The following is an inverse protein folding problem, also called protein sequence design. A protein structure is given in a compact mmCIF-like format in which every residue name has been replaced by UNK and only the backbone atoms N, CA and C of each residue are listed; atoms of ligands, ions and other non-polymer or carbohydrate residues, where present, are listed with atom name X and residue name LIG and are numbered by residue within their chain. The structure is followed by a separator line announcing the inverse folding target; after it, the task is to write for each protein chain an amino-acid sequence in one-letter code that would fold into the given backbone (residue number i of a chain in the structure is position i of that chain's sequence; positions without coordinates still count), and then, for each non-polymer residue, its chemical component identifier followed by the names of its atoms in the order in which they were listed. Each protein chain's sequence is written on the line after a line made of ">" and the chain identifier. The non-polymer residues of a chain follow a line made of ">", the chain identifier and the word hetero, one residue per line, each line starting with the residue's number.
data_IF_798508723500
#
_entry.id   IF_798508723500
#
_cell.length_a   1.000
_cell.length_b   1.000
_cell.length_c   1.000
_cell.angle_alpha   90.00
_cell.angle_beta   90.00
_cell.angle_gamma   90.00
#
_symmetry.space_group_name_H-M   'P 1'
#
loop_
_entity.id
_entity.type
_entity.pdbx_description
1 polymer ?
#
# COMPACT_ATOMS: atom_id res chain seq x y z
N UNK A 1 10.31 -6.62 15.87
CA UNK A 1 9.20 -5.40 15.84
C UNK A 1 9.25 -5.28 14.05
N UNK A 2 7.88 -4.69 13.53
CA UNK A 2 8.13 -4.40 11.86
C UNK A 2 7.91 -2.63 11.69
N UNK A 3 9.30 -2.53 11.61
CA UNK A 3 8.92 -0.99 10.75
C UNK A 3 8.46 -0.44 10.07
N UNK A 4 7.46 0.15 10.27
CA UNK A 4 6.81 1.00 9.24
C UNK A 4 6.94 1.63 8.49
N UNK A 5 6.65 1.68 7.11
CA UNK A 5 7.52 2.07 6.21
C UNK A 5 7.11 3.74 6.48
N UNK A 6 8.23 5.30 6.20
CA UNK A 6 7.44 5.50 6.12
C UNK A 6 7.16 6.36 4.56
N UNK A 7 5.98 7.11 4.48
CA UNK A 7 5.17 7.69 3.08
C UNK A 7 6.12 8.12 1.68
N UNK A 8 7.26 8.89 2.45
CA UNK A 8 8.32 8.74 1.35
C UNK A 8 9.05 7.77 0.82
N UNK A 9 9.45 6.78 1.70
CA UNK A 9 9.75 5.47 1.27
C UNK A 9 8.96 4.62 0.16
N UNK A 10 7.17 4.62 0.76
CA UNK A 10 6.42 4.31 -0.05
C UNK A 10 6.44 4.44 -1.35
N UNK A 11 6.87 5.97 -1.97
CA UNK A 11 6.67 6.77 -2.78
C UNK A 11 7.68 6.38 -3.94
N UNK A 12 8.99 6.28 -3.08
CA UNK A 12 10.48 5.61 -3.96
C UNK A 12 10.40 3.81 -4.17
N UNK A 13 9.22 3.36 -3.39
CA UNK A 13 8.91 1.64 -4.02
C UNK A 13 8.37 2.11 -5.48
N UNK A 14 7.15 2.78 -5.29
CA UNK A 14 6.18 2.85 -5.88
C UNK A 14 7.23 3.35 -7.93
N UNK A 15 7.91 4.15 -7.46
CA UNK A 15 9.05 4.80 -8.37
C UNK A 15 9.57 3.36 -9.08
N UNK A 16 10.08 2.72 -8.14
CA UNK A 16 11.06 2.01 -8.48
C UNK A 16 10.68 0.53 -9.10
N UNK A 17 9.01 0.26 -8.54
CA UNK A 17 8.30 -0.75 -9.37
C UNK A 17 7.79 0.13 -10.73
N UNK A 18 7.35 1.34 -10.98
CA UNK A 18 6.95 2.04 -12.05
C UNK A 18 8.42 2.01 -13.51
N UNK A 19 9.63 1.96 -13.02
CA UNK A 19 11.07 2.54 -13.60
C UNK A 19 11.32 0.95 -13.94
N UNK A 20 10.65 -0.37 -13.38
CA UNK A 20 11.44 -1.77 -13.44
C UNK A 20 9.89 -2.41 -14.19
N UNK A 21 8.96 -1.42 -15.12
CA UNK A 21 7.64 -1.79 -15.80
C UNK A 21 6.83 -2.94 -15.00
N UNK A 22 6.78 -2.28 -13.98
CA UNK A 22 5.79 -3.49 -12.64
C UNK A 22 4.72 -2.41 -12.21
N UNK A 23 4.17 -1.89 -12.78
CA UNK A 23 2.86 -0.77 -12.83
C UNK A 23 2.16 -1.40 -11.52
N UNK A 24 1.63 -2.88 -12.06
CA UNK A 24 0.63 -3.61 -10.88
C UNK A 24 1.41 -3.50 -9.56
N UNK A 25 2.48 -3.38 -9.76
CA UNK A 25 3.22 -3.69 -8.13
C UNK A 25 3.08 -2.33 -7.77
N UNK A 26 3.25 -1.35 -8.16
CA UNK A 26 3.53 0.44 -7.70
C UNK A 26 1.83 0.09 -7.35
N UNK A 27 0.60 -0.01 -7.95
CA UNK A 27 -0.76 -0.11 -7.35
C UNK A 27 -0.76 -0.78 -6.35
N UNK A 28 -0.15 -1.50 -6.22
CA UNK A 28 -0.52 -2.81 -4.98
C UNK A 28 0.28 -2.46 -4.10
N UNK A 29 1.53 -2.05 -3.79
CA UNK A 29 2.01 -1.14 -2.71
C UNK A 29 1.14 -0.34 -2.35
N UNK A 30 0.72 1.01 -3.23
CA UNK A 30 -0.20 2.01 -2.80
C UNK A 30 -1.53 1.76 -2.26
N UNK A 31 -2.00 0.19 -2.33
CA UNK A 31 -3.35 -0.09 -1.94
C UNK A 31 -3.05 -0.98 -0.81
N UNK A 32 -2.04 -1.76 -0.70
CA UNK A 32 -1.21 -2.28 0.46
C UNK A 32 -1.26 -1.35 1.57
N UNK A 33 -0.68 -0.12 1.05
CA UNK A 33 -0.37 0.73 1.94
C UNK A 33 -1.67 1.89 2.97
N UNK A 34 -2.21 2.57 2.01
CA UNK A 34 -3.79 2.80 2.40
C UNK A 34 -4.88 2.23 2.42
N UNK A 35 -4.87 0.88 2.01
CA UNK A 35 -5.72 0.18 2.54
C UNK A 35 -5.75 -1.02 4.04
N UNK A 36 -4.51 -0.53 4.14
CA UNK A 36 -3.68 -1.58 5.85
C UNK A 36 -3.63 -2.98 5.30
N UNK A 37 -3.25 -3.59 3.85
CA UNK A 37 -3.66 -5.09 3.87
C UNK A 37 -2.68 -6.30 3.84
N UNK A 38 -2.38 -7.36 4.76
CA UNK A 38 -1.45 -7.83 4.72
C UNK A 38 -0.78 -8.21 3.46
N UNK A 39 0.56 -8.88 3.72
CA UNK A 39 0.76 -8.76 2.51
C UNK A 39 0.79 -10.36 1.87
N UNK A 40 0.31 -11.05 2.67
CA UNK A 40 -0.30 -12.45 2.10
C UNK A 40 -2.03 -12.11 1.70
N UNK A 41 -2.32 -11.18 1.75
CA UNK A 41 -3.47 -10.24 1.08
C UNK A 41 -3.48 -9.77 -0.28
N UNK A 42 -2.46 -8.96 0.05
CA UNK A 42 -1.96 -8.69 -1.79
C UNK A 42 -1.73 -9.14 -2.75
N UNK A 43 -0.83 -10.43 -2.10
CA UNK A 43 -0.60 -11.56 -3.67
C UNK A 43 -1.73 -12.32 -3.86
N UNK A 44 -2.97 -12.20 -2.93
CA UNK A 44 -3.83 -13.30 -3.23
C UNK A 44 -5.18 -12.41 -4.13
N UNK A 45 -5.04 -11.04 -4.44
CA UNK A 45 -5.84 -10.22 -4.88
C UNK A 45 -5.70 -10.42 -6.30
N UNK A 46 -6.99 -10.57 -6.80
CA UNK A 46 -7.16 -10.64 -8.66
C UNK A 46 -8.08 -9.44 -8.52
N UNK A 47 -8.20 -8.96 -10.19
CA UNK A 47 -9.10 -7.55 -10.95
C UNK A 47 -10.45 -8.01 -9.86
N UNK A 48 -11.13 -9.06 -10.02
CA UNK A 48 -12.26 -9.18 -9.61
C UNK A 48 -12.84 -9.12 -7.86
N UNK A 49 -11.71 -8.58 -6.95
CA UNK A 49 -11.38 -8.18 -5.71
C UNK A 49 -11.29 -6.74 -5.44
N UNK A 50 -11.25 -5.86 -6.90
CA UNK A 50 -11.07 -4.58 -6.59
C UNK A 50 -12.73 -3.99 -7.29
N UNK A 51 -13.50 -3.24 -6.86
CA UNK A 51 -14.66 -2.78 -7.19
C UNK A 51 -13.75 -1.01 -7.23
N UNK A 52 -14.29 -1.09 -8.22
CA UNK A 52 -14.16 0.74 -8.45
C UNK A 52 -15.09 1.40 -8.66
N UNK A 53 -15.24 2.94 -8.69
CA UNK A 53 -16.38 3.59 -8.67
C UNK A 53 -17.01 3.37 -10.08
N UNK A 54 -18.27 3.31 -9.88
CA UNK A 54 -19.45 3.10 -10.91
C UNK A 54 -19.46 1.34 -10.89
N UNK A 55 -18.56 0.40 -10.31
CA UNK A 55 -18.80 -0.97 -10.35
C UNK A 55 -19.60 -0.89 -8.70
N UNK A 56 -19.36 -0.10 -8.02
CA UNK A 56 -19.54 -0.22 -6.22
C UNK A 56 -21.01 0.82 -6.46
N UNK A 57 -21.47 1.28 -7.44
CA UNK A 57 -22.85 2.44 -7.07
C UNK A 57 -22.47 4.11 -8.29
N UNK A 58 -23.56 4.11 -9.12
CA UNK A 58 -23.56 5.28 -10.03
C UNK A 58 -23.10 6.81 -9.32
N UNK A 59 -23.27 6.53 -8.19
CA UNK A 59 -22.73 8.09 -7.43
C UNK A 59 -22.01 7.82 -6.21
N UNK A 60 -20.78 6.54 -6.78
CA UNK A 60 -19.99 6.29 -5.62
C UNK A 60 -18.73 6.88 -5.89
N UNK A 61 -18.10 7.45 -4.98
CA UNK A 61 -16.69 8.05 -5.16
C UNK A 61 -15.33 7.51 -4.55
N UNK A 62 -16.21 6.46 -4.45
CA UNK A 62 -14.94 5.20 -3.15
C UNK A 62 -15.09 3.56 -3.99
N UNK A 63 -14.25 3.23 -4.16
CA UNK A 63 -13.48 2.42 -4.42
C UNK A 63 -14.05 0.84 -3.23
N UNK A 64 -13.55 -0.70 -3.36
CA UNK A 64 -13.52 -1.38 -2.65
C UNK A 64 -12.69 -2.48 -2.86
N UNK A 65 -11.71 -3.00 -1.98
CA UNK A 65 -11.29 -4.26 -1.75
C UNK A 65 -11.64 -5.44 -1.25
N UNK A 66 -12.44 -6.46 -1.65
CA UNK A 66 -12.73 -7.36 -1.32
C UNK A 66 -11.80 -8.83 -0.76
N UNK A 67 -11.72 -9.39 0.40
CA UNK A 67 -10.33 -9.78 1.15
C UNK A 67 -11.58 -11.20 1.19
N UNK A 68 -11.52 -12.40 0.15
CA UNK A 68 -11.97 -13.56 0.40
C UNK A 68 -11.33 -14.27 1.21
N UNK A 69 -10.29 -14.35 1.68
CA UNK A 69 -9.50 -15.61 2.72
C UNK A 69 -8.42 -15.08 3.46
N UNK A 70 -9.52 -13.96 4.76
CA UNK A 70 -8.58 -13.07 5.47
C UNK A 70 -7.59 -14.22 6.26
N UNK A 71 -6.26 -14.04 7.53
CA UNK A 71 -5.72 -14.93 8.17
C UNK A 71 -6.95 -14.81 9.25
N UNK A 72 -7.93 -13.97 9.54
CA UNK A 72 -8.99 -14.37 10.50
C UNK A 72 -10.34 -14.96 10.42
N UNK A 73 -10.22 -15.35 9.03
CA UNK A 73 -11.71 -15.93 8.47
C UNK A 73 -11.98 -17.56 9.80
N UNK A 74 -11.17 -17.60 10.81
CA UNK A 74 -11.70 -18.83 11.83
C UNK A 74 -12.66 -17.76 13.36
N UNK A 75 -12.51 -17.01 13.45
CA UNK A 75 -12.71 -15.83 14.18
C UNK A 75 -13.33 -14.39 13.85
N UNK A 76 -13.34 -14.90 12.64
CA UNK A 76 -14.31 -13.08 12.00
C UNK A 76 -14.86 -13.54 10.71
N UNK A 77 -15.43 -12.61 10.23
CA UNK A 77 -16.03 -12.61 8.61
C UNK A 77 -15.18 -13.87 8.13
N UNK A 78 -15.80 -14.66 7.02
CA UNK A 78 -15.16 -15.04 5.70
C UNK A 78 -14.72 -14.26 4.73
N UNK A 79 -15.47 -13.23 4.61
CA UNK A 79 -15.20 -12.23 3.26
C UNK A 79 -15.08 -11.30 4.31
N UNK A 80 -13.96 -10.06 3.55
CA UNK A 80 -13.84 -8.70 4.53
C UNK A 80 -13.75 -8.22 2.94
N UNK A 81 -14.02 -6.49 3.98
CA UNK A 81 -14.53 -5.69 2.83
C UNK A 81 -13.09 -4.56 3.54
N UNK A 82 -12.44 -3.56 2.58
CA UNK A 82 -12.08 -2.48 3.04
C UNK A 82 -12.14 -1.26 1.64
N UNK A 83 -12.61 -0.38 2.30
CA UNK A 83 -13.04 0.90 1.32
C UNK A 83 -11.91 1.27 0.98
N UNK A 84 -11.60 1.98 -0.61
CA UNK A 84 -10.77 2.70 -0.69
C UNK A 84 -10.78 4.19 -0.98
N UNK A 85 -10.73 4.48 0.09
CA UNK A 85 -11.15 6.32 -0.17
C UNK A 85 -10.15 7.37 -0.51
N UNK A 86 -8.66 6.70 -0.63
CA UNK A 86 -7.69 7.70 -1.73
C UNK A 86 -7.97 7.94 -3.11
N UNK A 87 -8.04 8.72 -3.30
CA UNK A 87 -8.43 9.32 -4.95
C UNK A 87 -7.26 9.02 -5.96
N UNK A 88 -5.69 8.97 -5.18
CA UNK A 88 -4.83 8.63 -5.87
C UNK A 88 -4.72 7.02 -6.24
N UNK A 89 -4.92 6.91 -5.13
CA UNK A 89 -5.19 5.08 -5.46
C UNK A 89 -6.11 4.46 -6.17
N UNK A 90 -7.12 5.29 -5.99
CA UNK A 90 -8.31 4.93 -7.06
C UNK A 90 -8.01 4.83 -8.78
N UNK A 91 -7.30 6.60 -8.67
CA UNK A 91 -7.07 6.88 -10.22
C UNK A 91 -5.58 5.87 -10.47
N UNK A 92 -4.84 5.30 -10.08
CA UNK A 92 -3.50 4.11 -9.77
C UNK A 92 -4.45 3.19 -10.40
N UNK A 93 -5.11 2.69 -9.62
CA UNK A 93 -5.95 1.04 -9.60
C UNK A 93 -7.06 1.21 -11.71
N UNK A 94 -7.75 2.22 -11.65
CA UNK A 94 -8.15 2.52 -12.54
C UNK A 94 -7.08 2.79 -14.01
N UNK A 95 -5.86 3.17 -14.05
CA UNK A 95 -5.53 3.57 -15.04
C UNK A 95 -4.65 1.77 -14.87
N UNK A 96 -4.22 0.98 -14.38
CA UNK A 96 -3.49 -0.17 -14.65
C UNK A 96 -4.21 -1.19 -14.34
N UNK A 97 -5.36 -1.25 -13.63
CA UNK A 97 -6.29 -2.41 -13.84
C UNK A 97 -7.72 -2.19 -14.25
N UNK A 98 -8.00 -0.92 -14.54
CA UNK A 98 -9.41 -0.89 -15.62
C UNK A 98 -9.65 -1.97 -16.71
N UNK A 99 -8.57 -2.53 -17.01
CA UNK A 99 -8.99 -3.32 -18.86
C UNK A 99 -8.29 -4.44 -18.29
N UNK A 100 -7.68 -5.13 -16.99
CA UNK A 100 -7.63 -6.16 -16.62
C UNK A 100 -8.91 -7.38 -16.82
N UNK A 101 -8.68 -8.56 -16.96
CA UNK A 101 -9.71 -9.57 -17.13
C UNK A 101 -9.94 -9.75 -15.61
N UNK A 102 -11.12 -10.18 -14.71
CA UNK A 102 -11.34 -10.66 -13.91
C UNK A 102 -10.77 -11.43 -12.80
N UNK A 103 -10.40 -12.28 -13.28
CA UNK A 103 -9.43 -13.27 -12.89
C UNK A 103 -7.69 -13.34 -13.15
N UNK A 104 -7.23 -11.93 -13.33
CA UNK A 104 -5.85 -11.62 -14.14
C UNK A 104 -5.44 -11.21 -11.82
N UNK A 105 -4.50 -11.86 -12.11
CA UNK A 105 -3.91 -11.81 -10.43
C UNK A 105 -2.91 -10.21 -10.37
N UNK A 106 -3.85 -9.14 -9.63
CA UNK A 106 -2.69 -8.16 -9.36
C UNK A 106 -1.29 -7.95 -8.81
N UNK A 107 -1.17 -9.03 -8.14
CA UNK A 107 0.47 -9.23 -7.51
C UNK A 107 1.18 -10.09 -9.02
N UNK A 108 2.55 -9.53 -9.03
CA UNK A 108 3.60 -10.46 -9.77
C UNK A 108 3.77 -11.52 -9.70
N UNK A 109 3.71 -11.99 -8.67
CA UNK A 109 4.37 -13.33 -7.66
C UNK A 109 3.16 -13.64 -6.22
N UNK A 110 4.17 -14.61 -5.56
CA UNK A 110 3.76 -14.99 -4.29
C UNK A 110 4.52 -14.19 -3.70
N UNK A 111 3.91 -14.06 -2.12
CA UNK A 111 4.81 -13.81 -0.86
C UNK A 111 6.43 -13.70 -0.86
N UNK A 112 6.80 -14.66 -1.46
CA UNK A 112 8.47 -14.80 -1.30
C UNK A 112 9.06 -14.09 -2.71
N UNK A 113 8.37 -14.01 -3.46
CA UNK A 113 8.55 -12.97 -4.69
C UNK A 113 8.28 -11.58 -4.10
N UNK A 114 7.39 -11.15 -3.42
CA UNK A 114 7.58 -9.93 -3.08
C UNK A 114 8.31 -9.51 -1.97
N UNK A 115 8.96 -10.41 -1.18
CA UNK A 115 10.14 -10.26 -0.03
C UNK A 115 11.21 -10.27 -0.69
N UNK A 116 11.60 -11.01 -2.13
CA UNK A 116 12.95 -10.81 -3.08
C UNK A 116 12.91 -9.39 -3.61
N UNK A 117 11.52 -8.97 -3.91
CA UNK A 117 11.45 -7.75 -5.02
C UNK A 117 11.85 -6.25 -3.82
N UNK A 118 11.46 -6.71 -2.50
CA UNK A 118 11.62 -5.69 -1.23
C UNK A 118 13.09 -5.64 -1.07
N UNK A 119 13.53 -6.68 -1.23
CA UNK A 119 15.27 -6.48 -0.55
C UNK A 119 16.06 -5.95 -1.45
N UNK A 120 15.59 -6.30 -2.88
CA UNK A 120 16.28 -5.42 -3.94
C UNK A 120 16.29 -4.31 -3.87
N UNK A 121 14.86 -3.68 -3.70
CA UNK A 121 14.50 -2.40 -3.94
C UNK A 121 15.41 -1.89 -2.43
N UNK A 122 15.73 -1.89 -1.44
CA UNK A 122 15.88 -1.90 -0.56
C UNK A 122 17.17 -1.22 -0.36
N UNK A 123 17.97 -2.46 -1.34
CA UNK A 123 19.33 -1.84 -1.48
C UNK A 123 19.90 -0.93 -2.86
N UNK A 124 18.60 -1.41 -3.69
CA UNK A 124 18.47 -0.04 -4.83
C UNK A 124 18.11 1.34 -3.96
N UNK A 125 17.84 1.42 -3.14
CA UNK A 125 17.64 2.57 -2.29
C UNK A 125 18.44 2.91 -1.74
N UNK A 126 19.57 2.33 -1.15
CA UNK A 126 20.97 2.69 -0.44
C UNK A 126 20.61 2.19 0.77
N UNK A 127 19.55 1.93 0.81
CA UNK A 127 18.93 1.14 2.31
C UNK A 127 19.14 -0.26 2.72
N UNK A 128 19.45 -1.05 4.16
CA UNK A 128 20.29 -2.38 4.46
C UNK A 128 18.82 -3.34 3.82
N UNK A 129 19.54 -4.38 3.43
CA UNK A 129 18.64 -5.68 2.61
C UNK A 129 17.17 -5.40 3.34
N UNK A 130 17.50 -5.59 4.95
CA UNK A 130 16.50 -5.78 5.09
C UNK A 130 15.45 -5.20 6.38
N UNK A 131 16.03 -3.48 6.23
CA UNK A 131 15.60 -3.12 6.82
C UNK A 131 13.49 -2.54 7.07
N UNK A 132 13.78 -2.63 6.11
CA UNK A 132 11.88 -2.86 5.84
C UNK A 132 11.51 -4.61 5.01
N UNK A 133 10.26 -4.23 5.16
CA UNK A 133 9.40 -5.58 4.85
C UNK A 133 8.46 -5.64 4.26
N UNK A 134 7.52 -6.07 3.61
CA UNK A 134 6.42 -5.89 2.81
C UNK A 134 5.11 -5.52 3.91
N UNK A 135 5.30 -6.33 5.11
CA UNK A 135 4.85 -6.44 6.44
C UNK A 135 4.17 -4.52 7.21
N UNK A 136 6.23 -4.01 6.77
CA UNK A 136 5.69 -2.21 7.11
C UNK A 136 4.80 -1.76 6.44
N UNK A 137 4.50 -1.77 5.14
CA UNK A 137 3.28 -1.11 4.22
C UNK A 137 2.09 -0.68 5.52
N UNK A 138 1.33 -1.98 6.10
CA UNK A 138 0.50 -1.89 7.04
C UNK A 138 0.34 -1.24 7.96
N UNK A 139 1.69 -1.30 8.45
CA UNK A 139 2.10 -0.34 9.99
C UNK A 139 2.20 0.79 9.18
N UNK A 140 3.34 0.77 8.72
CA UNK A 140 3.29 2.49 7.62
C UNK A 140 1.85 2.85 7.80
N UNK A 141 1.24 3.13 6.87
CA UNK A 141 -0.65 3.14 6.52
C UNK A 141 -1.10 3.37 8.03
N UNK A 142 -1.04 2.59 8.83
CA UNK A 142 -1.57 2.22 10.14
C UNK A 142 -0.96 4.12 10.83
N UNK A 143 -0.06 4.30 11.09
CA UNK A 143 0.95 5.26 11.47
C UNK A 143 0.60 6.62 10.85
N UNK A 144 0.61 6.33 9.41
CA UNK A 144 0.21 7.84 9.03
C UNK A 144 -0.91 8.23 8.87
N UNK A 145 -1.85 7.10 9.18
CA UNK A 145 -3.27 8.05 9.11
C UNK A 145 -3.74 8.05 11.01
N UNK A 146 -2.75 7.74 12.22
CA UNK A 146 -2.84 8.12 13.10
C UNK A 146 -2.33 9.71 13.20
N UNK A 147 -1.21 10.08 12.98
CA UNK A 147 -0.52 11.14 12.79
C UNK A 147 -1.36 11.99 12.16
N UNK A 148 -2.12 11.78 10.92
CA UNK A 148 -3.11 12.44 10.61
C UNK A 148 -4.63 12.82 10.84
N UNK A 149 -4.65 12.31 12.34
CA UNK A 149 -5.47 12.90 13.21
C UNK A 149 -6.59 11.85 13.02
N UNK A 150 -6.44 10.48 12.39
CA UNK A 150 -7.58 9.13 12.15
C UNK A 150 -7.49 8.64 13.60
N UNK A 151 -9.21 8.97 14.49
CA UNK A 151 -9.58 8.24 15.14
C UNK A 151 -9.74 6.54 15.89
N UNK A 152 -8.82 6.03 16.30
CA UNK A 152 -8.40 4.58 16.73
C UNK A 152 -9.75 3.98 16.46
N UNK A 153 -11.17 4.27 16.59
CA UNK A 153 -11.69 3.48 16.43
C UNK A 153 -12.22 2.81 14.74
N UNK A 154 -11.63 3.78 14.05
CA UNK A 154 -11.86 3.86 12.51
C UNK A 154 -10.51 3.28 11.90
N UNK A 155 -9.37 3.52 12.53
CA UNK A 155 -8.36 2.64 12.40
C UNK A 155 -8.35 0.67 12.83
N UNK A 156 -8.92 1.10 13.49
CA UNK A 156 -9.14 -0.14 14.14
C UNK A 156 -10.46 -1.34 13.26
N UNK A 157 -11.45 -0.29 12.79
CA UNK A 157 -12.03 -0.85 11.61
C UNK A 157 -11.31 -1.14 10.41
N UNK A 158 -11.03 0.34 10.03
CA UNK A 158 -9.88 -0.26 8.50
C UNK A 158 -8.90 -1.35 8.58
N UNK A 159 -8.32 -1.61 10.07
CA UNK A 159 -7.28 -2.33 9.79
C UNK A 159 -7.74 -3.54 10.12
N UNK A 160 -9.13 -4.24 10.60
CA UNK A 160 -9.55 -5.15 10.86
C UNK A 160 -9.08 -5.85 11.99
N UNK A 161 -8.61 -4.82 12.52
CA UNK A 161 -7.84 -5.57 14.60
C UNK A 161 -9.06 -5.61 15.40
N UNK A 162 -9.31 -6.91 15.95
CA UNK A 162 -10.32 -6.91 17.33
C UNK A 162 -10.09 -6.16 18.44
N UNK A 163 -8.71 -5.92 18.68
CA UNK A 163 -8.18 -6.17 19.70
C UNK A 163 -7.48 -4.98 19.71
N UNK A 164 -7.60 -3.42 20.89
CA UNK A 164 -6.57 -2.82 20.99
C UNK A 164 -5.16 -2.54 20.94
N UNK A 165 -4.91 -3.39 21.81
CA UNK A 165 -3.63 -4.04 21.66
C UNK A 165 -3.02 -4.33 20.76
N UNK A 166 -3.35 -5.18 19.61
CA UNK A 166 -2.67 -5.37 18.45
C UNK A 166 -2.63 -3.84 17.64
N UNK A 167 -3.57 -2.97 17.50
CA UNK A 167 -3.29 -1.58 16.86
C UNK A 167 -2.20 -1.21 17.27
N UNK A 168 -1.75 -1.02 18.46
CA UNK A 168 -0.73 -0.38 19.48
C UNK A 168 0.63 -0.88 18.69
N UNK A 169 0.90 -2.02 18.22
CA UNK A 169 1.81 -3.17 17.54
C UNK A 169 2.29 -2.29 16.13
N UNK A 170 0.80 -1.52 15.65
CA UNK A 170 1.37 -1.17 14.54
C UNK A 170 1.69 0.13 14.30
N UNK A 171 1.31 1.01 15.36
CA UNK A 171 0.95 2.35 15.19
C UNK A 171 2.61 2.87 16.11
N UNK A 172 3.20 3.27 15.10
CA UNK A 172 4.61 3.29 15.95
C UNK A 172 5.42 4.99 15.22
N UNK A 173 4.71 5.36 15.81
CA UNK A 173 5.15 7.69 15.92
C UNK A 173 6.75 7.61 15.91
N UNK A 174 7.16 7.28 16.74
CA UNK A 174 8.43 7.01 17.38
C UNK A 174 9.19 6.78 15.85
N UNK A 175 9.35 5.39 16.01
CA UNK A 175 10.07 4.79 14.73
C UNK A 175 9.79 5.56 13.33
N UNK A 176 8.52 5.70 13.08
CA UNK A 176 8.30 6.29 11.45
C UNK A 176 9.41 7.39 11.41
N UNK A 177 9.32 8.13 12.88
CA UNK A 177 10.11 9.77 12.77
C UNK A 177 11.24 9.03 12.47
N UNK A 178 12.05 8.61 13.33
CA UNK A 178 13.57 7.84 13.23
C UNK A 178 13.81 6.75 12.32
N UNK A 179 13.34 6.28 11.54
CA UNK A 179 13.29 5.79 10.66
C UNK A 179 13.51 6.40 9.28
N UNK A 180 13.03 7.66 8.95
CA UNK A 180 12.83 8.76 8.21
C UNK A 180 14.11 9.68 8.49
N UNK A 181 14.41 9.75 9.68
CA UNK A 181 15.27 10.68 10.15
C UNK A 181 17.13 10.06 10.07
N UNK A 182 17.05 8.68 10.26
CA UNK A 182 18.05 7.96 10.32
C UNK A 182 18.70 7.32 8.92
N UNK A 183 17.62 7.40 7.40
CA UNK A 183 17.98 7.17 6.60
C UNK A 183 19.75 7.35 6.21
N UNK A 184 20.54 6.95 5.19
CA UNK A 184 21.46 7.13 4.38
C UNK A 184 21.53 8.07 3.47
N UNK A 185 22.65 9.28 3.64
CA UNK A 185 22.30 11.13 2.80
C UNK A 185 21.94 10.61 1.69
N UNK A 186 22.44 8.90 1.18
CA UNK A 186 22.46 8.63 -0.35
C UNK A 186 21.25 7.96 -0.49
N UNK A 187 20.02 7.67 0.73
CA UNK A 187 19.03 6.88 0.56
C UNK A 187 17.84 8.54 0.42
N UNK A 188 18.01 9.10 1.43
CA UNK A 188 17.10 10.14 1.47
C UNK A 188 17.15 11.24 0.21
N UNK A 189 18.38 11.42 -0.33
CA UNK A 189 18.27 12.01 -2.15
C UNK A 189 17.47 10.98 -2.70
N UNK A 190 18.14 10.00 -3.18
CA UNK A 190 16.88 9.43 -4.22
C UNK A 190 15.84 9.44 -4.17
N UNK A 191 14.98 9.51 -2.59
CA UNK A 191 13.35 9.35 -2.36
C UNK A 191 12.84 10.52 -2.66
N UNK A 192 14.24 11.69 -2.48
CA UNK A 192 13.56 13.53 -2.88
C UNK A 192 13.05 13.23 -4.54
N UNK A 193 14.49 12.68 -5.18
CA UNK A 193 14.01 12.42 -6.45
C UNK A 193 13.12 11.58 -7.01
N UNK A 194 12.90 10.52 -6.37
CA UNK A 194 11.72 9.89 -6.55
C UNK A 194 10.07 10.67 -6.09
N UNK A 195 10.30 11.02 -5.36
CA UNK A 195 8.93 12.36 -5.09
C UNK A 195 8.62 13.22 -6.19
N UNK A 196 9.91 13.68 -6.42
CA UNK A 196 9.74 14.48 -7.87
C UNK A 196 8.70 13.68 -8.72
N UNK A 197 9.66 12.61 -9.14
CA UNK A 197 8.75 11.86 -10.34
C UNK A 197 7.62 11.56 -10.32
N UNK A 198 7.54 11.29 -9.07
CA UNK A 198 6.03 10.90 -8.92
C UNK A 198 5.11 11.75 -8.74
N UNK A 199 5.47 12.94 -8.34
CA UNK A 199 4.42 13.98 -8.65
C UNK A 199 4.36 14.54 -10.16
N UNK A 200 5.19 14.63 -10.62
CA UNK A 200 4.47 14.88 -12.33
C UNK A 200 4.25 13.79 -13.16
N UNK A 201 4.52 12.16 -13.01
CA UNK A 201 3.86 11.35 -13.22
C UNK A 201 2.39 11.53 -13.17
N UNK A 202 1.48 11.82 -11.34
CA UNK A 202 0.59 11.50 -11.26
C UNK A 202 -0.23 13.15 -12.00
N UNK A 203 0.67 14.13 -12.18
CA UNK A 203 -0.06 15.38 -12.89
C UNK A 203 -0.18 14.96 -14.34
N UNK A 204 0.43 14.39 -15.13
CA UNK A 204 0.33 13.88 -16.53
C UNK A 204 -1.26 12.87 -16.15
N UNK A 205 -0.80 11.87 -14.99
CA UNK A 205 -2.56 10.93 -15.26
C UNK A 205 -3.47 11.71 -14.88
N UNK A 206 -3.22 12.64 -14.39
CA UNK A 206 -5.09 13.12 -13.56
C UNK A 206 -4.79 14.55 -15.06
N UNK A 207 -4.17 15.12 -15.20
CA UNK A 207 -4.17 15.97 -16.80
C UNK A 207 -4.90 15.35 -18.04
N UNK A 208 -4.81 13.95 -18.19
CA UNK A 208 -5.68 12.91 -19.09
C UNK A 208 -6.69 12.37 -19.49
N UNK A 209 -7.32 13.26 -17.85
CA UNK A 209 -8.87 12.80 -17.83
C UNK A 209 -9.83 14.03 -17.62
N UNK A 210 -9.16 15.10 -17.67
CA UNK A 210 -10.33 16.12 -18.54
C UNK A 210 -10.26 16.21 -19.62
#
# INVERSE_FOLDING_TARGET
>A
MRSPIPLSLLWGLMVLALATNMGSLAVLLALGYHCLLRPGEMCRLERRHVRLPGNVGWHSSVGMVVITDPKTARTAARVQHVVIHDRLVLLLCQAFWGRLLPHQPLSPGNIRGLEGWFRWAMVSLGLKERQFTPAGLRAGGATHDYLAGSPVERLMWRGRWAALSTLKHYVQECASVLATATMPPVAQYRLTVFEGFLTSFLSALTGSWQ
#
